data_IF_242497692492
#
_entry.id   IF_242497692492
#
_cell.length_a   1.000
_cell.length_b   1.000
_cell.length_c   1.000
_cell.angle_alpha   90.00
_cell.angle_beta   90.00
_cell.angle_gamma   90.00
#
_symmetry.space_group_name_H-M   'P 1'
#
loop_
_entity.id
_entity.type
_entity.pdbx_description
1 polymer ?
#
# COMPACT_ATOMS: atom_id res chain seq x y z
N UNK A 1 4.94 -12.02 7.19
CA UNK A 1 6.35 -13.41 7.93
C UNK A 1 6.58 -12.53 9.14
N UNK A 2 7.04 -12.67 9.97
CA UNK A 2 7.69 -11.86 11.29
C UNK A 2 8.92 -12.04 11.14
N UNK A 3 9.70 -10.34 10.82
CA UNK A 3 10.73 -10.02 10.41
C UNK A 3 11.26 -10.45 11.96
N UNK A 4 12.58 -11.04 11.70
CA UNK A 4 13.50 -11.50 13.52
C UNK A 4 14.64 -10.57 12.78
N UNK A 5 14.34 -9.51 13.45
CA UNK A 5 15.77 -8.26 13.52
C UNK A 5 15.50 -8.07 14.85
N UNK A 6 16.84 -8.41 15.30
CA UNK A 6 17.92 -7.72 16.36
C UNK A 6 19.16 -7.01 16.49
N UNK A 7 19.43 -6.21 17.10
CA UNK A 7 20.15 -5.11 17.18
C UNK A 7 21.35 -5.67 17.14
N UNK A 8 22.75 -5.61 16.79
CA UNK A 8 24.19 -6.19 16.48
C UNK A 8 24.67 -5.56 18.15
N UNK A 9 24.16 -4.57 19.11
CA UNK A 9 24.32 -4.38 20.49
C UNK A 9 23.04 -5.23 21.57
N UNK A 10 22.12 -5.99 20.63
CA UNK A 10 21.27 -6.43 21.65
C UNK A 10 22.06 -8.06 21.22
N UNK A 11 22.51 -8.52 20.14
CA UNK A 11 22.55 -9.17 19.76
C UNK A 11 24.06 -9.93 20.64
N UNK A 12 24.76 -9.03 20.95
CA UNK A 12 25.82 -9.06 21.70
C UNK A 12 25.69 -9.23 23.24
N UNK A 13 25.02 -8.35 23.75
CA UNK A 13 24.27 -9.00 25.38
C UNK A 13 23.54 -10.19 25.31
N UNK A 14 22.95 -10.76 24.11
CA UNK A 14 22.38 -12.33 24.69
C UNK A 14 23.21 -12.77 24.42
N UNK A 15 24.28 -12.87 23.59
CA UNK A 15 25.71 -14.00 23.60
C UNK A 15 26.52 -13.97 24.43
N UNK A 16 26.63 -12.82 25.28
CA UNK A 16 27.09 -12.82 26.29
C UNK A 16 26.52 -13.14 27.83
N UNK A 17 24.77 -13.21 27.74
CA UNK A 17 24.61 -13.59 28.94
C UNK A 17 24.12 -15.18 28.74
N UNK A 18 23.69 -15.79 26.92
CA UNK A 18 24.33 -17.20 26.72
C UNK A 18 25.43 -17.85 27.28
N UNK A 19 26.50 -17.29 27.52
CA UNK A 19 27.62 -17.73 27.76
C UNK A 19 27.91 -17.95 29.49
N UNK A 20 26.98 -17.18 30.21
CA UNK A 20 26.71 -17.00 31.84
C UNK A 20 25.67 -18.10 32.22
N UNK A 21 24.98 -18.68 31.44
CA UNK A 21 23.72 -19.81 31.27
C UNK A 21 24.36 -21.66 31.94
N UNK A 22 24.21 -22.05 32.63
CA UNK A 22 25.26 -23.32 33.25
C UNK A 22 24.69 -24.13 32.78
N UNK A 23 23.32 -24.38 32.21
CA UNK A 23 22.79 -25.65 31.39
C UNK A 23 23.08 -25.07 29.39
N UNK A 24 23.66 -26.22 29.68
CA UNK A 24 24.44 -26.32 28.26
C UNK A 24 22.90 -26.60 26.94
N UNK A 25 21.95 -27.26 27.59
CA UNK A 25 20.60 -27.49 26.86
C UNK A 25 19.91 -25.99 26.70
N UNK A 26 19.94 -25.39 27.69
CA UNK A 26 19.32 -23.79 28.29
C UNK A 26 19.70 -23.00 26.73
N UNK A 27 21.32 -23.20 26.84
CA UNK A 27 21.50 -21.48 25.80
C UNK A 27 21.41 -22.01 24.73
N UNK A 28 20.88 -23.09 24.35
CA UNK A 28 19.91 -23.62 22.46
C UNK A 28 18.56 -22.88 22.35
N UNK A 29 17.99 -23.34 23.60
CA UNK A 29 16.30 -22.51 23.62
C UNK A 29 16.71 -21.58 23.80
N UNK A 30 17.56 -20.51 24.19
CA UNK A 30 17.64 -18.85 25.19
C UNK A 30 18.14 -18.50 23.45
N UNK A 31 19.26 -18.39 22.85
CA UNK A 31 19.98 -18.61 21.39
C UNK A 31 18.39 -18.64 20.23
N UNK A 32 17.99 -19.17 20.68
CA UNK A 32 16.55 -19.72 19.35
C UNK A 32 15.70 -18.89 19.66
N UNK A 33 15.01 -18.31 20.60
CA UNK A 33 13.86 -17.91 21.32
C UNK A 33 14.38 -16.07 21.65
N UNK A 34 15.40 -16.22 21.28
CA UNK A 34 15.87 -14.63 21.41
C UNK A 34 16.46 -13.85 20.28
N UNK A 35 17.15 -14.37 19.50
CA UNK A 35 17.98 -14.50 18.13
C UNK A 35 16.98 -14.79 16.94
N UNK A 36 15.85 -15.51 17.42
CA UNK A 36 15.11 -16.78 15.93
C UNK A 36 15.94 -17.39 15.61
N UNK A 37 15.63 -18.17 14.22
CA UNK A 37 15.76 -18.94 13.31
C UNK A 37 16.78 -18.79 13.01
N UNK A 38 18.10 -19.95 13.33
CA UNK A 38 19.65 -19.98 13.41
C UNK A 38 20.36 -20.94 12.28
N UNK A 39 21.00 -20.84 11.96
CA UNK A 39 22.20 -22.13 11.30
C UNK A 39 22.67 -22.61 12.27
N UNK A 40 23.22 -23.92 12.01
CA UNK A 40 24.23 -24.47 12.62
C UNK A 40 25.65 -23.83 13.20
N UNK A 41 26.13 -23.11 12.05
CA UNK A 41 26.95 -22.34 12.20
C UNK A 41 26.66 -21.16 13.25
N UNK A 42 25.66 -20.70 13.20
CA UNK A 42 25.95 -19.55 14.26
C UNK A 42 24.96 -20.14 15.51
N UNK A 43 24.75 -20.88 15.96
CA UNK A 43 24.53 -21.77 17.33
C UNK A 43 26.24 -22.10 17.81
N UNK A 44 27.12 -22.93 16.82
CA UNK A 44 28.18 -23.03 17.18
C UNK A 44 28.92 -21.37 17.85
N UNK A 45 28.65 -20.36 16.63
CA UNK A 45 29.57 -19.44 17.59
C UNK A 45 28.89 -18.79 18.37
N UNK A 46 27.73 -18.82 18.44
CA UNK A 46 26.98 -17.80 20.03
C UNK A 46 26.62 -19.08 21.00
N UNK A 47 26.60 -19.80 20.79
CA UNK A 47 26.58 -20.81 21.96
C UNK A 47 28.04 -20.86 23.15
N UNK A 48 29.02 -20.51 22.34
CA UNK A 48 30.25 -20.59 22.91
C UNK A 48 30.80 -22.09 22.69
N UNK A 49 29.90 -23.61 22.09
CA UNK A 49 30.51 -24.69 22.69
C UNK A 49 31.08 -25.58 21.74
N UNK A 50 31.86 -26.85 21.67
CA UNK A 50 31.93 -27.73 20.72
C UNK A 50 31.22 -27.85 19.63
N UNK A 51 31.77 -28.64 18.52
CA UNK A 51 30.71 -29.02 17.89
C UNK A 51 29.66 -29.96 17.58
N UNK A 52 30.59 -31.02 18.55
CA UNK A 52 30.37 -32.26 19.01
C UNK A 52 29.14 -31.88 20.12
N UNK A 53 29.12 -30.74 20.71
CA UNK A 53 28.25 -30.50 22.33
C UNK A 53 26.71 -30.26 21.38
N UNK A 54 27.31 -28.85 20.56
CA UNK A 54 25.77 -28.15 19.80
C UNK A 54 25.20 -29.91 18.78
N UNK A 55 25.99 -30.50 18.45
CA UNK A 55 25.33 -32.03 17.76
C UNK A 55 24.08 -32.88 18.61
N UNK A 56 25.35 -33.06 19.59
CA UNK A 56 24.49 -33.81 20.77
C UNK A 56 23.27 -33.15 21.15
N UNK A 57 23.06 -32.03 21.43
CA UNK A 57 22.04 -31.32 22.56
C UNK A 57 21.09 -30.83 21.13
N UNK A 58 20.87 -30.19 19.89
CA UNK A 58 20.64 -30.27 19.04
C UNK A 58 19.18 -31.77 18.35
N UNK A 59 20.24 -33.09 18.13
CA UNK A 59 19.36 -33.68 18.16
C UNK A 59 18.97 -35.00 19.76
N UNK A 60 18.74 -34.27 20.84
CA UNK A 60 18.38 -34.10 22.17
C UNK A 60 16.95 -33.01 21.73
N UNK A 61 17.26 -32.31 21.38
CA UNK A 61 15.67 -31.13 21.59
C UNK A 61 15.33 -31.42 20.54
N UNK A 62 15.28 -32.24 19.61
CA UNK A 62 14.94 -32.16 17.97
C UNK A 62 13.79 -33.70 18.52
N UNK A 63 14.66 -34.61 19.01
CA UNK A 63 13.74 -35.35 19.76
C UNK A 63 12.72 -35.20 20.89
N UNK A 64 13.10 -34.51 21.41
CA UNK A 64 12.16 -34.24 22.66
C UNK A 64 11.02 -32.90 21.99
N UNK A 65 11.28 -32.20 20.41
CA UNK A 65 9.79 -31.86 20.09
C UNK A 65 10.20 -30.15 20.61
N UNK A 66 11.41 -29.71 20.87
CA UNK A 66 11.67 -28.59 21.89
C UNK A 66 12.33 -27.50 20.63
N UNK A 67 13.05 -28.24 19.43
CA UNK A 67 13.36 -27.51 18.80
C UNK A 67 12.76 -28.06 17.26
N UNK A 68 12.67 -27.53 16.36
CA UNK A 68 12.42 -28.03 14.53
C UNK A 68 13.47 -27.40 13.72
N UNK A 69 13.77 -28.51 12.97
CA UNK A 69 14.62 -28.00 11.64
C UNK A 69 13.69 -28.21 10.59
N UNK A 70 14.19 -26.39 9.73
CA UNK A 70 12.84 -26.49 8.69
C UNK A 70 13.78 -25.35 7.48
N UNK A 71 13.16 -25.25 6.38
CA UNK A 71 13.33 -24.67 5.77
C UNK A 71 13.11 -23.41 5.75
N UNK A 72 13.90 -22.63 6.45
CA UNK A 72 13.88 -20.70 6.13
C UNK A 72 14.17 -20.18 5.22
N UNK A 73 13.00 -19.32 4.30
CA UNK A 73 12.66 -18.87 2.82
C UNK A 73 12.80 -17.32 3.33
N UNK A 74 13.29 -16.56 2.52
CA UNK A 74 13.45 -15.27 2.94
C UNK A 74 13.26 -14.06 1.93
N UNK A 75 12.28 -14.23 1.38
CA UNK A 75 11.91 -13.57 -0.38
C UNK A 75 12.22 -12.31 -0.88
N UNK A 76 12.43 -11.29 0.51
CA UNK A 76 13.16 -10.27 0.40
C UNK A 76 14.72 -10.30 -0.21
N UNK A 77 15.75 -11.18 0.65
CA UNK A 77 16.63 -11.23 0.69
C UNK A 77 17.38 -12.01 -0.69
N UNK A 78 16.25 -13.01 -1.10
CA UNK A 78 16.19 -14.51 -1.55
C UNK A 78 17.42 -15.46 -1.39
N UNK A 79 17.12 -15.92 -0.07
CA UNK A 79 18.02 -16.77 1.27
C UNK A 79 16.97 -18.02 1.04
N UNK A 80 17.35 -19.26 0.81
CA UNK A 80 16.22 -20.37 1.15
C UNK A 80 17.59 -21.52 1.99
N UNK A 81 17.29 -21.31 3.10
CA UNK A 81 18.31 -22.29 3.75
C UNK A 81 17.65 -23.15 5.07
N UNK A 82 18.62 -24.18 5.64
CA UNK A 82 18.33 -24.92 6.93
C UNK A 82 18.66 -23.99 8.08
N UNK A 83 17.75 -23.91 8.63
CA UNK A 83 17.72 -23.60 9.88
C UNK A 83 17.14 -24.43 11.18
N UNK A 84 17.14 -23.80 12.59
CA UNK A 84 16.84 -24.34 13.84
C UNK A 84 15.44 -23.23 14.11
N UNK A 85 14.79 -23.54 14.67
CA UNK A 85 13.87 -23.13 15.54
C UNK A 85 12.96 -23.66 16.55
N UNK A 86 12.73 -22.69 17.43
CA UNK A 86 12.33 -23.49 18.79
C UNK A 86 10.81 -23.51 18.32
N UNK A 87 10.30 -24.56 18.74
CA UNK A 87 9.02 -24.73 19.43
C UNK A 87 8.21 -24.47 20.62
N UNK A 88 6.57 -24.47 20.52
CA UNK A 88 6.26 -23.83 21.77
C UNK A 88 6.40 -24.88 22.91
N UNK A 89 6.72 -26.30 22.99
CA UNK A 89 7.06 -27.09 23.66
C UNK A 89 8.88 -26.69 24.30
N UNK A 90 9.87 -25.91 23.58
CA UNK A 90 10.95 -25.17 23.62
C UNK A 90 10.55 -24.09 24.61
N UNK A 91 9.68 -23.29 24.11
CA UNK A 91 9.75 -21.82 25.12
C UNK A 91 8.97 -22.12 26.79
N UNK A 92 8.14 -23.58 26.86
CA UNK A 92 7.48 -23.76 27.87
C UNK A 92 8.74 -23.94 28.39
N UNK A 93 9.83 -25.25 28.13
CA UNK A 93 10.89 -25.79 28.50
C UNK A 93 11.80 -24.26 29.04
N UNK A 94 11.85 -23.08 28.51
CA UNK A 94 12.90 -21.92 29.19
C UNK A 94 11.52 -21.38 30.29
N UNK A 95 10.47 -21.97 30.35
CA UNK A 95 9.78 -21.20 31.15
C UNK A 95 9.74 -21.34 33.06
N UNK A 96 10.61 -22.31 32.93
CA UNK A 96 10.71 -22.70 34.69
C UNK A 96 12.70 -21.95 35.26
N UNK A 97 13.06 -21.15 34.00
CA UNK A 97 14.26 -20.18 34.63
C UNK A 97 13.82 -18.98 34.16
N UNK A 98 13.44 -18.17 35.17
CA UNK A 98 12.82 -17.28 35.48
C UNK A 98 11.71 -16.24 34.29
N UNK A 99 10.70 -16.50 34.75
CA UNK A 99 10.06 -15.19 34.08
C UNK A 99 9.95 -13.78 33.64
N UNK A 100 11.35 -13.55 34.68
CA UNK A 100 11.65 -12.02 35.10
C UNK A 100 12.63 -11.38 33.33
N UNK A 101 13.28 -12.83 33.02
CA UNK A 101 14.15 -12.37 32.28
C UNK A 101 14.12 -12.42 30.71
N UNK A 102 12.66 -13.06 30.46
CA UNK A 102 11.71 -13.23 29.03
C UNK A 102 11.28 -11.79 28.95
N UNK A 103 10.70 -10.77 29.99
CA UNK A 103 10.34 -9.77 29.88
C UNK A 103 11.23 -8.77 29.77
N UNK A 104 12.64 -9.40 29.94
CA UNK A 104 13.34 -7.59 30.19
C UNK A 104 13.99 -7.83 28.49
N UNK A 105 13.88 -8.99 27.50
CA UNK A 105 14.00 -8.61 26.18
C UNK A 105 13.09 -7.94 25.29
N UNK A 106 11.58 -8.15 25.73
CA UNK A 106 10.41 -7.73 24.92
C UNK A 106 10.47 -6.30 25.58
N UNK A 107 10.57 -6.05 26.56
CA UNK A 107 11.01 -4.66 27.04
C UNK A 107 12.34 -3.58 26.42
N UNK A 108 13.35 -4.64 26.36
CA UNK A 108 14.70 -3.43 25.96
C UNK A 108 14.44 -3.92 24.53
N UNK A 109 13.42 -4.34 23.98
CA UNK A 109 12.90 -4.12 22.71
C UNK A 109 11.92 -2.49 22.28
N UNK A 110 11.30 -2.91 23.50
CA UNK A 110 9.92 -1.81 23.43
C UNK A 110 10.99 -0.21 23.94
N UNK A 111 12.37 -0.68 25.28
CA UNK A 111 13.26 0.67 25.50
C UNK A 111 14.03 1.12 24.62
N UNK A 112 14.38 0.24 23.54
CA UNK A 112 15.28 0.76 22.65
C UNK A 112 14.52 1.54 21.58
N UNK A 113 13.13 1.09 21.06
CA UNK A 113 12.09 2.03 20.77
C UNK A 113 11.32 3.22 21.64
N UNK A 114 11.43 3.31 22.39
CA UNK A 114 10.99 4.04 23.38
C UNK A 114 12.41 5.27 23.76
N UNK A 115 13.34 4.69 23.90
CA UNK A 115 14.85 5.42 24.02
C UNK A 115 14.99 6.48 22.60
N UNK A 116 14.48 5.60 21.35
CA UNK A 116 14.76 6.31 20.31
C UNK A 116 13.64 7.27 20.10
N UNK A 117 12.75 7.28 20.73
CA UNK A 117 11.22 8.29 21.17
C UNK A 117 11.57 8.95 22.27
N UNK A 118 12.25 8.58 23.20
CA UNK A 118 12.36 9.80 24.25
C UNK A 118 12.59 11.24 24.26
N UNK A 119 13.65 11.08 23.69
CA UNK A 119 13.81 12.65 23.08
C UNK A 119 12.46 13.46 22.22
N UNK A 120 12.24 13.03 21.47
CA UNK A 120 10.43 13.33 20.79
C UNK A 120 9.38 13.49 21.60
N UNK A 121 9.43 12.27 22.60
CA UNK A 121 8.51 12.45 23.75
C UNK A 121 8.75 13.80 24.88
N UNK A 122 10.17 14.04 24.90
CA UNK A 122 10.63 15.31 26.09
C UNK A 122 10.27 16.68 25.28
N UNK A 123 10.15 16.42 23.85
CA UNK A 123 10.22 17.41 23.44
C UNK A 123 9.03 18.12 22.74
N UNK A 124 8.14 17.32 22.61
CA UNK A 124 6.93 17.31 22.93
C UNK A 124 5.98 17.81 24.06
N UNK A 125 6.44 17.18 25.45
CA UNK A 125 5.92 17.42 27.02
C UNK A 125 6.49 18.90 26.86
N UNK A 126 7.88 19.80 26.86
CA UNK A 126 8.01 20.85 26.82
C UNK A 126 7.78 22.04 26.06
N UNK A 127 6.70 21.47 24.40
CA UNK A 127 5.67 22.12 24.17
C UNK A 127 4.31 22.07 24.27
N UNK A 128 3.96 21.49 25.40
CA UNK A 128 3.05 21.57 26.38
C UNK A 128 1.64 20.46 25.25
N UNK A 129 2.51 19.50 24.30
CA UNK A 129 1.13 19.05 23.95
C UNK A 129 0.64 17.85 24.88
N UNK A 130 -0.47 17.54 24.27
CA UNK A 130 -1.18 16.67 25.27
C UNK A 130 -0.62 15.20 25.10
N UNK A 131 -0.74 14.38 25.78
CA UNK A 131 -0.39 13.04 25.82
C UNK A 131 -1.20 11.86 25.05
N UNK A 132 -1.82 12.62 24.68
CA UNK A 132 -2.97 11.85 23.62
C UNK A 132 -2.36 11.58 22.34
N UNK A 133 -1.84 13.35 22.12
CA UNK A 133 -1.61 13.19 20.65
C UNK A 133 -0.11 12.66 20.54
N UNK A 134 0.30 13.01 21.51
CA UNK A 134 1.89 12.18 21.74
C UNK A 134 1.61 10.82 21.82
N UNK A 135 1.07 10.04 21.89
CA UNK A 135 0.53 8.71 21.92
C UNK A 135 0.15 8.38 20.38
N UNK A 136 -0.82 9.46 19.33
CA UNK A 136 -0.99 8.91 17.90
C UNK A 136 -0.06 9.52 17.60
N UNK A 137 0.95 10.07 17.75
CA UNK A 137 2.23 10.15 16.82
C UNK A 137 3.26 9.12 16.78
N UNK A 138 3.68 8.65 18.38
CA UNK A 138 4.20 7.38 18.41
C UNK A 138 3.21 5.94 17.93
N UNK A 139 1.71 5.94 17.98
CA UNK A 139 1.42 4.96 17.54
C UNK A 139 1.93 4.42 15.97
N UNK A 140 2.07 5.39 15.39
CA UNK A 140 2.44 5.66 13.51
C UNK A 140 3.55 5.64 13.62
N UNK A 141 4.36 5.82 14.64
CA UNK A 141 6.04 5.64 14.58
C UNK A 141 6.63 4.96 14.61
N UNK A 142 5.63 3.80 15.83
CA UNK A 142 5.88 2.20 15.71
C UNK A 142 5.52 1.51 14.96
N UNK A 143 4.84 2.08 14.02
CA UNK A 143 4.51 0.69 12.65
C UNK A 143 5.42 1.25 11.75
N UNK A 144 5.67 2.43 11.69
CA UNK A 144 6.76 2.48 10.48
C UNK A 144 8.35 1.85 10.90
N UNK A 145 8.62 1.56 12.18
CA UNK A 145 9.55 1.12 12.56
C UNK A 145 11.12 1.67 12.73
N UNK A 146 12.15 0.49 12.42
CA UNK A 146 13.47 1.26 12.54
C UNK A 146 14.04 2.05 11.50
N UNK A 147 13.14 1.99 10.46
CA UNK A 147 13.47 2.97 9.43
C UNK A 147 13.52 4.31 9.66
N UNK A 148 11.70 4.75 10.28
CA UNK A 148 12.35 5.84 10.96
C UNK A 148 13.09 6.37 11.53
N UNK A 149 14.34 6.02 12.72
CA UNK A 149 14.91 5.54 13.08
C UNK A 149 16.48 5.87 12.43
N UNK A 150 15.93 6.34 10.59
CA UNK A 150 17.95 6.22 10.24
C UNK A 150 17.43 7.94 9.98
N UNK A 151 16.39 9.07 9.78
CA UNK A 151 16.38 10.44 10.24
C UNK A 151 17.04 10.51 10.64
N UNK A 152 17.23 11.71 10.59
CA UNK A 152 18.40 12.42 11.60
C UNK A 152 16.84 13.13 12.39
N UNK A 153 17.47 12.70 13.43
CA UNK A 153 16.26 13.22 14.42
C UNK A 153 16.80 14.56 15.79
N UNK A 154 16.23 15.68 15.07
CA UNK A 154 16.67 16.78 15.77
C UNK A 154 15.32 17.55 15.98
N UNK A 155 15.04 19.29 16.60
CA UNK A 155 14.01 20.30 16.96
C UNK A 155 13.54 20.27 15.60
N UNK A 156 14.03 20.41 14.18
CA UNK A 156 13.11 20.63 13.46
C UNK A 156 12.59 19.87 12.08
N UNK A 157 13.02 18.59 12.65
CA UNK A 157 12.25 17.26 12.45
C UNK A 157 10.76 17.09 13.43
N UNK A 158 11.10 16.76 14.63
CA UNK A 158 9.99 17.02 15.47
C UNK A 158 9.00 18.01 15.43
N UNK A 159 9.07 18.84 15.14
CA UNK A 159 8.55 20.74 14.72
C UNK A 159 7.48 19.72 13.68
N UNK A 160 8.25 18.99 12.18
CA UNK A 160 7.82 18.64 11.32
C UNK A 160 6.97 17.68 11.37
N UNK A 161 6.82 16.75 12.20
CA UNK A 161 6.12 15.68 12.62
C UNK A 161 4.97 16.10 13.34
N UNK A 162 5.39 17.02 14.32
CA UNK A 162 4.12 17.52 14.78
C UNK A 162 3.21 18.50 13.68
N UNK A 163 4.10 19.27 12.59
CA UNK A 163 3.48 19.48 11.72
C UNK A 163 2.24 18.68 10.90
N UNK A 164 2.66 17.07 10.36
CA UNK A 164 1.86 16.31 10.09
C UNK A 164 0.96 16.31 10.71
N UNK A 165 1.34 15.23 11.72
CA UNK A 165 0.20 15.04 12.80
C UNK A 165 -0.90 16.08 13.17
N UNK A 166 -1.04 17.61 12.94
CA UNK A 166 -1.88 18.82 13.34
C UNK A 166 -2.23 18.29 11.77
N UNK A 167 -1.77 18.36 10.51
CA UNK A 167 -2.90 18.71 9.63
C UNK A 167 -3.40 17.46 9.27
N UNK A 168 -3.00 16.55 10.01
CA UNK A 168 -3.72 14.86 9.26
C UNK A 168 -5.66 15.33 9.17
N UNK A 169 -5.59 14.46 8.34
CA UNK A 169 -7.49 14.40 7.88
C UNK A 169 -7.87 13.88 8.90
N UNK A 170 -7.61 13.06 9.53
CA UNK A 170 -8.21 13.08 11.27
C UNK A 170 -8.42 13.86 12.18
N UNK A 171 -7.54 15.10 11.78
CA UNK A 171 -7.85 16.70 12.91
C UNK A 171 -8.31 17.41 12.25
N UNK A 172 -9.91 17.40 12.10
CA UNK A 172 -10.65 18.36 11.59
C UNK A 172 -10.75 19.90 12.43
N UNK A 173 -10.60 19.99 13.59
CA UNK A 173 -10.60 21.28 14.19
C UNK A 173 -9.50 21.73 14.21
N UNK A 174 -8.13 21.66 13.85
CA UNK A 174 -6.87 22.25 13.82
C UNK A 174 -5.99 21.60 12.86
N UNK A 175 -6.17 23.22 11.54
CA UNK A 175 -5.41 23.34 10.96
C UNK A 175 -4.37 24.41 10.57
N UNK A 176 -2.83 23.86 10.54
CA UNK A 176 -1.79 25.25 10.77
C UNK A 176 -1.38 25.41 9.58
N UNK A 177 -1.62 26.25 9.06
CA UNK A 177 -1.30 27.10 7.61
C UNK A 177 0.51 26.88 8.08
N UNK A 178 1.60 26.55 6.99
CA UNK A 178 3.01 26.19 7.14
C UNK A 178 3.65 27.74 7.87
N UNK A 179 3.13 29.11 7.71
CA UNK A 179 3.61 29.93 7.76
C UNK A 179 3.33 30.55 9.22
N UNK A 180 1.74 30.32 9.78
CA UNK A 180 1.78 30.68 11.01
C UNK A 180 2.42 29.79 11.64
N UNK A 181 2.44 28.30 11.66
CA UNK A 181 3.25 27.57 12.15
C UNK A 181 4.92 27.84 12.37
N UNK A 182 5.25 28.07 11.31
CA UNK A 182 6.48 28.98 11.35
C UNK A 182 6.98 29.84 11.93
N UNK A 183 6.02 30.87 12.19
CA UNK A 183 6.22 32.27 12.72
C UNK A 183 5.89 31.77 14.18
N UNK A 184 4.98 30.83 15.01
CA UNK A 184 4.77 30.65 16.23
C UNK A 184 6.30 29.66 16.60
N UNK A 185 6.13 28.67 15.98
CA UNK A 185 7.42 27.85 16.62
C UNK A 185 9.13 28.56 16.38
N UNK A 186 9.32 29.39 15.67
CA UNK A 186 10.50 30.12 15.24
C UNK A 186 11.02 28.68 14.38
N UNK A 187 10.68 28.45 13.17
CA UNK A 187 11.53 27.72 12.17
C UNK A 187 11.32 28.03 11.14
N UNK A 188 12.71 28.08 10.23
CA UNK A 188 12.23 28.22 8.81
C UNK A 188 11.66 27.28 7.98
N UNK A 189 10.63 27.40 7.13
CA UNK A 189 9.59 27.02 6.17
C UNK A 189 10.45 26.23 5.26
N UNK A 190 11.67 26.30 5.07
CA UNK A 190 12.33 25.59 4.14
C UNK A 190 12.94 24.25 5.02
N UNK A 191 12.77 24.10 6.48
CA UNK A 191 13.19 23.25 6.92
C UNK A 191 12.68 21.86 7.36
N UNK A 192 11.17 22.77 7.45
CA UNK A 192 9.80 21.98 7.09
C UNK A 192 9.93 20.94 6.01
N UNK A 193 9.23 22.05 4.54
CA UNK A 193 9.72 21.53 3.81
C UNK A 193 10.40 20.61 3.15
N UNK A 194 11.85 20.82 3.91
CA UNK A 194 13.09 19.74 3.81
C UNK A 194 12.80 18.34 4.25
N UNK A 195 11.77 19.03 5.08
CA UNK A 195 11.93 17.41 6.39
C UNK A 195 10.52 16.83 6.04
N UNK A 196 9.24 17.16 5.25
CA UNK A 196 7.96 16.80 4.34
C UNK A 196 8.24 15.99 3.36
N UNK A 197 10.11 16.76 2.57
CA UNK A 197 10.06 16.01 1.23
C UNK A 197 10.81 15.00 1.64
N UNK A 198 11.76 15.04 2.80
CA UNK A 198 11.96 13.55 2.80
C UNK A 198 11.41 12.49 4.07
N UNK A 199 9.70 12.88 4.43
CA UNK A 199 9.79 11.75 5.22
C UNK A 199 8.71 11.16 4.20
N UNK A 200 8.20 11.92 3.35
CA UNK A 200 7.19 11.81 1.93
C UNK A 200 7.51 10.86 0.74
N UNK A 201 9.16 11.21 1.13
CA UNK A 201 9.99 10.42 -0.57
C UNK A 201 10.55 9.15 0.31
N UNK A 202 10.65 8.76 1.72
CA UNK A 202 10.95 7.81 2.17
C UNK A 202 9.96 7.11 2.34
N UNK A 203 9.93 5.51 1.97
CA UNK A 203 8.75 4.58 2.01
C UNK A 203 8.29 4.37 3.77
N UNK A 204 7.54 5.31 4.05
CA UNK A 204 7.13 5.39 5.36
C UNK A 204 5.59 4.87 5.50
N UNK A 205 4.88 5.07 3.85
CA UNK A 205 3.25 4.96 4.20
C UNK A 205 2.59 6.21 4.19
N UNK A 206 3.27 7.06 4.32
CA UNK A 206 2.62 8.60 4.51
C UNK A 206 1.92 9.17 2.69
N UNK A 207 1.26 9.63 3.00
CA UNK A 207 0.49 10.36 1.84
C UNK A 207 0.10 11.60 2.03
N UNK A 208 -0.26 12.80 1.44
CA UNK A 208 0.26 13.76 0.87
C UNK A 208 -0.79 14.13 0.08
N UNK A 209 -1.92 15.31 0.28
CA UNK A 209 -2.36 16.03 -0.86
C UNK A 209 -3.12 17.72 -0.59
N UNK A 210 -3.31 18.44 -1.40
CA UNK A 210 -3.34 19.34 -1.44
C UNK A 210 -4.75 20.28 -1.54
N UNK A 211 -5.16 21.16 -1.05
CA UNK A 211 -6.60 21.97 -1.65
C UNK A 211 -6.15 23.48 -1.26
N UNK A 212 -5.82 24.50 -2.40
CA UNK A 212 -6.05 25.02 -2.16
C UNK A 212 -4.51 25.77 -1.19
N UNK A 213 -4.59 26.50 -0.38
CA UNK A 213 -3.15 26.54 0.56
C UNK A 213 -2.74 25.57 1.41
N UNK A 214 -4.15 24.63 1.70
CA UNK A 214 -3.99 23.67 2.86
C UNK A 214 -3.36 22.20 2.32
N UNK A 215 -2.33 21.56 3.14
CA UNK A 215 -1.92 20.76 3.21
C UNK A 215 -2.46 19.66 3.84
N UNK A 216 -2.92 18.46 3.59
CA UNK A 216 -3.38 17.80 3.71
C UNK A 216 -2.66 16.25 4.40
N UNK A 217 -2.93 15.53 5.51
CA UNK A 217 -1.80 14.11 5.60
C UNK A 217 -2.48 13.38 5.85
N UNK A 218 -2.74 11.63 6.08
CA UNK A 218 -2.55 10.54 6.63
C UNK A 218 -1.78 9.36 6.46
N UNK A 219 -1.71 8.40 7.20
CA UNK A 219 -0.71 7.38 6.58
C UNK A 219 -1.95 6.20 6.74
N UNK A 220 -1.04 5.44 5.96
CA UNK A 220 -1.54 3.98 5.62
C UNK A 220 -2.41 3.17 6.64
N UNK A 221 -1.44 3.23 7.71
CA UNK A 221 -2.02 2.47 8.83
C UNK A 221 -2.81 3.09 9.71
N UNK A 222 -3.32 4.43 9.24
CA UNK A 222 -4.28 4.79 10.62
C UNK A 222 -5.57 4.24 9.86
N UNK A 223 -6.56 5.13 10.72
CA UNK A 223 -7.96 4.48 10.77
C UNK A 223 -8.73 5.05 9.16
N UNK A 224 -8.30 6.36 8.29
CA UNK A 224 -8.31 6.41 7.08
C UNK A 224 -7.72 5.79 6.10
N UNK A 225 -5.90 5.71 6.51
CA UNK A 225 -5.94 5.13 5.31
C UNK A 225 -5.89 3.43 5.38
N UNK A 226 -6.08 2.51 6.43
CA UNK A 226 -6.32 1.29 6.31
C UNK A 226 -7.89 0.79 5.86
N UNK A 227 -8.58 2.24 6.22
CA UNK A 227 -9.95 1.97 5.36
C UNK A 227 -10.27 2.23 3.93
N UNK A 228 -9.03 2.85 3.52
CA UNK A 228 -9.18 2.99 1.87
C UNK A 228 -8.46 2.30 1.32
N UNK A 229 -7.14 1.64 1.61
CA UNK A 229 -6.18 0.44 1.19
C UNK A 229 -7.26 -0.77 1.57
N UNK A 230 -8.05 -1.24 2.29
CA UNK A 230 -9.03 -2.11 2.54
C UNK A 230 -10.24 -2.15 0.93
N UNK A 231 -10.57 -1.07 1.56
CA UNK A 231 -11.55 -0.66 -0.09
C UNK A 231 -11.39 -0.77 -1.35
N UNK A 232 -10.15 -0.41 -1.74
CA UNK A 232 -9.56 -0.50 -3.02
C UNK A 232 -8.99 -2.17 -3.03
N UNK A 233 -8.19 -2.68 -2.23
CA UNK A 233 -8.28 -4.12 -2.14
C UNK A 233 -9.57 -5.01 -2.68
N UNK A 234 -10.50 -5.18 -1.61
CA UNK A 234 -11.79 -5.78 -1.69
C UNK A 234 -12.45 -5.13 -3.09
N UNK A 235 -12.24 -4.28 -3.29
CA UNK A 235 -12.91 -3.91 -5.10
C UNK A 235 -12.14 -4.82 -6.26
N UNK A 236 -10.81 -4.28 -6.10
CA UNK A 236 -10.14 -5.19 -6.86
C UNK A 236 -10.02 -6.50 -7.16
N UNK A 237 -10.17 -7.42 -5.64
CA UNK A 237 -10.03 -8.27 -5.53
C UNK A 237 -11.86 -9.09 -6.35
N UNK A 238 -12.58 -8.32 -5.90
CA UNK A 238 -13.67 -8.99 -6.76
C UNK A 238 -13.85 -8.64 -8.02
N UNK A 239 -13.30 -7.53 -8.52
CA UNK A 239 -13.33 -7.48 -10.00
C UNK A 239 -12.04 -8.70 -10.75
N UNK A 240 -11.10 -8.94 -10.00
CA UNK A 240 -10.12 -9.84 -10.46
C UNK A 240 -11.32 -11.53 -10.43
N UNK A 241 -11.71 -11.35 -9.55
CA UNK A 241 -12.45 -12.45 -9.22
C UNK A 241 -13.35 -12.94 -10.65
N UNK A 242 -14.25 -11.55 -10.73
CA UNK A 242 -15.42 -11.36 -11.91
C UNK A 242 -14.60 -11.80 -13.06
N UNK A 243 -13.23 -11.25 -13.47
CA UNK A 243 -12.54 -11.00 -14.79
C UNK A 243 -12.16 -12.71 -14.79
N UNK A 244 -11.97 -13.37 -13.92
CA UNK A 244 -11.76 -14.84 -14.14
C UNK A 244 -12.57 -15.91 -14.21
N UNK A 245 -14.28 -15.50 -13.65
CA UNK A 245 -15.07 -16.41 -13.71
C UNK A 245 -16.08 -16.03 -15.03
N UNK A 246 -16.44 -14.70 -15.59
CA UNK A 246 -16.50 -14.39 -17.01
C UNK A 246 -16.11 -14.05 -17.89
N UNK A 247 -15.10 -14.50 -17.86
CA UNK A 247 -13.77 -14.24 -19.21
C UNK A 247 -13.67 -12.58 -19.68
N UNK A 248 -14.60 -11.99 -18.64
CA UNK A 248 -15.39 -10.25 -19.24
C UNK A 248 -15.09 -9.45 -18.47
N UNK A 249 -13.76 -8.35 -18.80
CA UNK A 249 -13.59 -7.02 -18.72
C UNK A 249 -14.76 -6.09 -17.73
N UNK A 250 -15.04 -5.77 -16.51
CA UNK A 250 -16.37 -5.26 -16.16
C UNK A 250 -15.27 -3.74 -17.20
N UNK A 251 -16.04 -2.99 -17.72
CA UNK A 251 -15.39 -1.82 -17.23
C UNK A 251 -15.21 -0.82 -16.65
N UNK A 252 -14.55 -0.59 -16.34
CA UNK A 252 -13.75 0.18 -15.16
C UNK A 252 -13.84 1.77 -15.40
N UNK A 253 -14.36 2.90 -14.11
CA UNK A 253 -14.67 3.60 -14.13
C UNK A 253 -14.07 4.01 -13.20
N UNK A 254 -12.75 4.49 -13.12
CA UNK A 254 -11.88 5.15 -12.46
C UNK A 254 -12.17 6.25 -11.04
N UNK A 255 -13.21 6.99 -12.15
CA UNK A 255 -13.68 7.96 -11.36
C UNK A 255 -14.79 7.85 -10.30
N UNK A 256 -16.01 7.15 -11.08
CA UNK A 256 -16.70 6.46 -10.04
C UNK A 256 -16.19 5.40 -9.53
N UNK A 257 -15.60 4.58 -9.18
CA UNK A 257 -15.06 4.09 -8.05
C UNK A 257 -14.32 4.97 -7.18
N UNK A 258 -13.32 5.86 -7.45
CA UNK A 258 -12.91 6.86 -6.41
C UNK A 258 -14.24 7.41 -5.70
N UNK A 259 -15.07 8.41 -6.39
CA UNK A 259 -16.35 8.86 -5.83
C UNK A 259 -17.35 7.90 -5.13
N UNK A 260 -17.21 6.50 -5.24
CA UNK A 260 -18.36 5.58 -4.42
C UNK A 260 -16.92 5.68 -3.27
N UNK A 261 -15.74 5.41 -3.40
CA UNK A 261 -14.70 5.41 -2.25
C UNK A 261 -15.27 6.20 -1.28
N UNK A 262 -14.35 7.53 -1.27
CA UNK A 262 -15.35 8.94 -0.81
C UNK A 262 -16.17 9.09 -0.23
N UNK A 263 -17.69 8.45 -0.82
CA UNK A 263 -18.91 8.77 0.16
C UNK A 263 -18.93 7.98 0.86
N UNK A 264 -18.13 6.62 0.48
CA UNK A 264 -18.15 5.58 1.78
C UNK A 264 -17.69 6.38 3.34
N UNK A 265 -16.36 7.02 2.80
CA UNK A 265 -15.40 7.75 3.89
C UNK A 265 -16.30 8.64 4.70
N UNK A 266 -16.65 9.45 3.91
CA UNK A 266 -17.49 10.39 4.39
C UNK A 266 -18.91 10.25 4.85
N UNK A 267 -19.68 9.23 4.73
CA UNK A 267 -20.76 8.47 5.71
C UNK A 267 -20.42 7.84 6.64
N UNK A 268 -19.21 7.56 6.90
CA UNK A 268 -18.18 6.65 8.25
C UNK A 268 -17.84 8.02 9.03
N UNK A 269 -17.61 9.12 8.62
CA UNK A 269 -17.26 10.35 9.19
C UNK A 269 -16.18 10.70 9.04
N UNK A 270 -15.27 9.73 8.57
CA UNK A 270 -13.29 9.78 8.41
C UNK A 270 -13.22 10.93 7.58
N UNK A 271 -13.83 11.60 6.42
CA UNK A 271 -13.48 12.99 5.98
C UNK A 271 -15.02 13.73 5.69
N UNK A 272 -14.85 14.63 5.30
CA UNK A 272 -15.80 15.93 5.13
C UNK A 272 -15.83 16.74 3.78
N UNK A 273 -16.87 17.12 3.14
CA UNK A 273 -17.37 17.40 1.68
C UNK A 273 -16.31 18.29 1.18
N UNK A 274 -15.75 19.46 2.69
CA UNK A 274 -14.67 20.02 1.64
C UNK A 274 -13.38 19.42 1.09
N UNK A 275 -12.53 18.71 1.28
CA UNK A 275 -12.02 17.76 0.68
C UNK A 275 -12.08 16.82 -0.04
N UNK A 276 -13.60 16.23 -0.50
CA UNK A 276 -14.02 15.24 -0.98
C UNK A 276 -12.71 14.89 -1.96
N UNK A 277 -13.46 16.04 -3.59
CA UNK A 277 -12.79 16.14 -4.74
C UNK A 277 -11.14 15.88 -4.55
N UNK A 278 -10.04 16.64 -3.49
CA UNK A 278 -9.09 16.40 -3.60
C UNK A 278 -8.46 15.24 -3.07
N UNK A 279 -9.07 14.47 -2.56
CA UNK A 279 -9.15 12.93 -1.72
C UNK A 279 -9.33 11.64 -3.06
N UNK A 280 -10.32 12.37 -3.78
CA UNK A 280 -11.11 11.14 -4.88
C UNK A 280 -9.60 11.35 -5.35
N UNK A 281 -9.01 12.38 -6.23
CA UNK A 281 -7.91 11.78 -6.90
C UNK A 281 -6.59 11.47 -6.42
N UNK A 282 -6.84 11.45 -5.11
CA UNK A 282 -5.54 10.69 -4.40
C UNK A 282 -5.91 9.27 -4.83
N UNK A 283 -7.24 8.61 -4.70
CA UNK A 283 -7.42 7.46 -4.38
C UNK A 283 -7.50 7.12 -5.67
N UNK A 284 -7.79 7.58 -6.51
CA UNK A 284 -7.57 7.23 -8.35
C UNK A 284 -6.21 6.59 -7.70
N UNK A 285 -5.23 7.61 -8.06
CA UNK A 285 -3.43 7.42 -7.58
C UNK A 285 -3.27 6.23 -6.86
N UNK A 286 -3.95 5.94 -5.66
CA UNK A 286 -3.68 4.77 -4.71
C UNK A 286 -4.36 3.27 -5.20
N UNK A 287 -5.60 3.79 -5.97
CA UNK A 287 -5.75 2.21 -6.90
C UNK A 287 -5.05 2.08 -7.82
N UNK A 288 -4.50 2.89 -8.93
CA UNK A 288 -3.90 2.15 -9.79
C UNK A 288 -2.64 1.72 -9.53
N UNK A 289 -1.96 2.12 -8.28
CA UNK A 289 -0.38 2.00 -7.83
C UNK A 289 -1.26 0.37 -7.40
N UNK A 290 -1.73 0.44 -6.42
CA UNK A 290 -2.43 -1.01 -5.82
C UNK A 290 -2.90 -2.42 -6.47
N UNK A 291 -3.55 -1.75 -8.24
CA UNK A 291 -3.73 -2.47 -9.37
C UNK A 291 -2.38 -3.48 -9.36
N UNK A 292 -1.24 -1.90 -9.64
CA UNK A 292 -0.03 -2.48 -10.39
C UNK A 292 0.84 -3.64 -9.38
N UNK A 293 0.63 -3.23 -7.85
CA UNK A 293 1.07 -4.53 -6.76
C UNK A 293 0.58 -5.63 -6.88
N UNK A 294 -0.89 -5.85 -7.71
CA UNK A 294 -1.36 -6.77 -7.38
C UNK A 294 -1.40 -7.40 -8.87
N UNK A 295 -0.34 -7.24 -9.78
CA UNK A 295 -0.61 -7.62 -10.78
C UNK A 295 -0.79 -7.16 -12.35
N UNK A 296 -2.15 -5.90 -11.84
CA UNK A 296 -2.45 -5.99 -12.93
C UNK A 296 -1.46 -5.21 -14.47
N UNK A 297 -2.23 -5.68 -15.94
CA UNK A 297 -1.55 -5.38 -16.97
C UNK A 297 -1.46 -3.30 -17.21
N UNK A 298 0.15 -3.02 -17.19
CA UNK A 298 0.39 -1.33 -17.42
C UNK A 298 -0.36 -1.12 -18.37
N UNK A 299 -0.79 -1.56 -19.58
CA UNK A 299 -1.84 -1.35 -20.92
C UNK A 299 -3.04 -1.34 -20.44
N UNK A 300 -3.60 -1.87 -19.57
CA UNK A 300 -5.18 -1.89 -19.10
C UNK A 300 -5.13 -0.88 -18.55
N UNK A 301 -4.31 -0.65 -17.58
CA UNK A 301 -4.19 0.53 -16.41
C UNK A 301 -4.13 1.85 -17.28
N UNK A 302 -3.05 1.94 -18.20
CA UNK A 302 -3.29 2.79 -19.14
C UNK A 302 -4.83 3.28 -20.02
N UNK A 303 -5.24 2.42 -20.03
CA UNK A 303 -6.70 2.30 -20.84
C UNK A 303 -7.70 2.95 -19.77
N UNK A 304 -7.49 2.87 -18.29
CA UNK A 304 -8.38 3.39 -17.20
C UNK A 304 -8.20 4.73 -16.77
N UNK A 305 -6.85 4.88 -17.27
CA UNK A 305 -6.24 6.37 -16.64
C UNK A 305 -6.73 7.50 -17.84
N UNK A 306 -6.91 7.30 -18.78
CA UNK A 306 -6.95 7.66 -20.05
C UNK A 306 -8.72 8.15 -20.30
N UNK A 307 -9.40 7.27 -19.69
CA UNK A 307 -10.90 7.97 -19.36
C UNK A 307 -11.41 7.99 -18.27
N UNK A 308 -10.31 8.63 -17.12
CA UNK A 308 -10.79 9.10 -16.21
C UNK A 308 -11.25 11.14 -16.29
N UNK A 309 -12.33 11.38 -16.31
CA UNK A 309 -12.32 12.86 -16.13
C UNK A 309 -11.79 13.76 -15.39
N UNK A 310 -11.94 13.42 -14.24
CA UNK A 310 -10.82 13.96 -12.97
C UNK A 310 -9.89 14.07 -13.29
N UNK A 311 -8.59 12.82 -13.78
CA UNK A 311 -7.15 13.55 -13.98
C UNK A 311 -7.28 14.18 -15.40
N UNK A 312 -7.47 13.57 -16.13
CA UNK A 312 -7.82 14.69 -17.26
C UNK A 312 -7.52 16.21 -17.23
N UNK A 313 -8.33 16.55 -16.21
CA UNK A 313 -8.43 17.93 -16.18
C UNK A 313 -7.15 18.80 -15.65
N UNK A 314 -6.05 18.15 -15.45
CA UNK A 314 -4.99 18.25 -14.85
C UNK A 314 -3.76 17.80 -15.69
N UNK A 315 -2.79 18.59 -16.57
CA UNK A 315 -1.75 18.26 -17.02
C UNK A 315 -0.56 17.05 -15.97
N UNK A 316 -0.71 17.59 -14.87
CA UNK A 316 0.16 17.20 -13.57
C UNK A 316 -0.34 15.11 -13.40
N UNK A 317 -1.67 15.78 -13.30
CA UNK A 317 -2.45 14.02 -12.99
C UNK A 317 -2.05 13.37 -13.46
N UNK A 318 -2.26 13.38 -14.81
CA UNK A 318 -2.28 12.58 -15.86
C UNK A 318 -0.96 12.02 -15.91
N UNK A 319 0.22 12.85 -15.74
CA UNK A 319 1.10 12.54 -16.22
C UNK A 319 2.18 11.40 -14.77
N UNK A 320 1.64 11.97 -13.43
CA UNK A 320 1.63 11.55 -12.09
C UNK A 320 1.62 9.70 -12.28
N UNK A 321 0.04 9.92 -13.08
CA UNK A 321 -0.36 8.57 -13.14
C UNK A 321 0.39 7.69 -14.22
N UNK A 322 1.03 8.38 -15.05
CA UNK A 322 1.73 7.44 -16.54
C UNK A 322 2.87 6.97 -15.62
N UNK A 323 3.57 7.94 -15.02
CA UNK A 323 4.80 7.47 -14.04
C UNK A 323 4.70 6.68 -12.89
N UNK A 324 3.24 6.31 -12.12
CA UNK A 324 3.24 4.81 -11.61
C UNK A 324 3.21 4.26 -12.42
N UNK A 325 2.34 4.01 -13.57
CA UNK A 325 2.30 2.59 -14.52
C UNK A 325 3.86 2.44 -15.00
N UNK A 326 4.77 3.67 -15.64
CA UNK A 326 6.33 3.18 -15.94
C UNK A 326 6.65 2.73 -14.67
N UNK A 327 6.57 2.76 -13.19
CA UNK A 327 6.89 2.34 -12.23
C UNK A 327 8.35 3.37 -11.67
N UNK A 328 7.74 4.84 -11.68
CA UNK A 328 8.49 5.51 -10.49
C UNK A 328 8.18 5.29 -9.29
N UNK A 329 9.31 5.65 -8.66
CA UNK A 329 9.20 5.59 -7.11
C UNK A 329 9.49 7.20 -6.63
N UNK A 330 8.80 7.93 -7.33
CA UNK A 330 9.15 9.44 -6.66
C UNK A 330 7.67 9.86 -5.78
N UNK A 331 7.43 10.61 -4.84
CA UNK A 331 6.72 10.54 -3.71
C UNK A 331 5.28 11.24 -4.39
N UNK A 332 5.52 11.90 -5.27
CA UNK A 332 4.57 13.53 -6.03
C UNK A 332 4.11 13.03 -6.66
N UNK A 333 4.65 12.08 -7.74
CA UNK A 333 3.85 11.07 -8.74
C UNK A 333 2.90 10.59 -7.50
N UNK A 334 2.72 10.16 -6.48
CA UNK A 334 1.77 9.59 -6.13
C UNK A 334 1.16 10.35 -4.76
N UNK A 335 1.52 11.56 -4.52
CA UNK A 335 1.40 12.93 -3.54
C UNK A 335 1.13 13.76 -3.31
N UNK A 336 1.09 14.18 -4.85
CA UNK A 336 0.87 16.24 -4.72
C UNK A 336 -0.18 16.29 -5.95
N UNK A 337 -1.48 16.77 -5.69
CA UNK A 337 -2.17 17.49 -6.14
C UNK A 337 -2.87 18.80 -6.10
N UNK A 338 -2.30 19.91 -6.75
CA UNK A 338 -2.89 21.48 -6.68
C UNK A 338 -4.08 21.34 -7.72
N UNK A 339 -5.01 21.56 -6.88
CA UNK A 339 -6.40 22.30 -8.27
C UNK A 339 -6.18 23.41 -8.61
N UNK A 340 -5.24 23.94 -8.27
CA UNK A 340 -5.22 25.68 -8.39
C UNK A 340 -3.82 26.10 -8.89
N UNK A 341 -3.35 24.82 -9.36
CA UNK A 341 -2.47 25.58 -11.16
C UNK A 341 -2.97 25.16 -12.15
N UNK A 342 -3.79 25.49 -12.72
CA UNK A 342 -4.06 26.02 -14.37
C UNK A 342 -3.12 26.75 -14.88
N UNK A 343 -1.99 25.94 -15.38
CA UNK A 343 -1.18 26.67 -16.32
C UNK A 343 -0.75 25.20 -16.53
N UNK A 344 -0.23 24.58 -17.83
CA UNK A 344 0.68 23.69 -18.11
C UNK A 344 -0.14 23.21 -19.60
N UNK A 345 -0.05 23.72 -20.49
CA UNK A 345 0.41 22.70 -21.81
C UNK A 345 1.52 21.91 -22.12
N UNK A 346 2.28 21.29 -21.30
CA UNK A 346 2.90 20.40 -22.00
C UNK A 346 3.65 19.13 -20.91
N UNK A 347 3.03 17.84 -21.80
CA UNK A 347 3.52 16.45 -21.88
C UNK A 347 2.53 15.72 -22.64
N UNK A 348 1.10 16.30 -22.69
CA UNK A 348 0.70 15.31 -24.07
C UNK A 348 1.43 14.58 -24.96
N UNK A 349 2.62 14.77 -24.82
CA UNK A 349 3.56 14.50 -26.27
C UNK A 349 4.12 12.86 -26.28
N UNK A 350 4.76 12.76 -25.08
CA UNK A 350 5.41 11.54 -24.96
C UNK A 350 5.11 10.56 -25.37
N UNK A 351 3.33 10.52 -24.68
CA UNK A 351 2.71 8.99 -24.75
C UNK A 351 1.63 9.19 -26.15
N UNK A 352 1.53 10.33 -27.03
CA UNK A 352 1.08 10.62 -28.12
C UNK A 352 1.60 9.85 -29.36
N UNK A 353 3.23 10.18 -29.07
CA UNK A 353 4.26 9.53 -29.72
C UNK A 353 4.62 7.85 -29.78
N UNK A 354 3.38 6.86 -28.75
CA UNK A 354 3.50 5.87 -29.10
C UNK A 354 2.32 5.11 -29.45
N UNK A 355 1.20 6.03 -29.33
CA UNK A 355 0.05 5.70 -30.14
C UNK A 355 -0.38 5.91 -31.46
N UNK A 356 -1.11 5.14 -32.27
CA UNK A 356 -1.57 5.03 -33.37
C UNK A 356 -3.12 6.10 -33.24
N UNK A 357 -3.64 5.97 -32.55
CA UNK A 357 -5.06 6.51 -31.75
C UNK A 357 -5.85 5.76 -31.10
N UNK A 358 -7.00 5.90 -31.12
CA UNK A 358 -8.40 5.19 -30.64
C UNK A 358 -9.02 4.45 -31.53
N UNK A 359 -9.52 3.30 -30.70
CA UNK A 359 -10.56 2.60 -31.44
C UNK A 359 -12.07 3.34 -31.79
N UNK A 360 -12.60 3.90 -33.56
CA UNK A 360 -13.83 4.24 -33.56
C UNK A 360 -14.78 3.80 -32.18
N UNK A 361 -14.70 2.36 -32.52
CA UNK A 361 -15.86 1.65 -31.94
C UNK A 361 -15.37 1.94 -30.13
N UNK A 362 -14.82 1.84 -29.33
CA UNK A 362 -15.10 1.58 -28.35
C UNK A 362 -14.06 2.86 -27.44
N UNK A 363 -13.61 3.66 -27.99
CA UNK A 363 -12.47 4.71 -27.59
C UNK A 363 -11.19 3.56 -27.21
N UNK A 364 -10.72 2.55 -27.22
CA UNK A 364 -9.52 1.76 -26.47
C UNK A 364 -8.51 2.48 -27.25
N UNK A 365 -7.18 2.18 -26.53
CA UNK A 365 -5.75 2.81 -27.26
C UNK A 365 -5.90 1.96 -28.01
N UNK A 366 -5.17 2.19 -29.17
CA UNK A 366 -4.39 1.83 -30.58
C UNK A 366 -3.08 1.97 -30.59
N UNK A 367 -1.96 1.08 -30.20
CA UNK A 367 -0.27 0.96 -29.90
C UNK A 367 0.18 0.98 -31.40
N UNK A 368 1.02 2.09 -31.72
CA UNK A 368 1.59 1.67 -33.14
C UNK A 368 2.24 0.62 -33.26
N UNK A 369 2.50 -0.20 -32.75
CA UNK A 369 3.03 -1.50 -32.64
C UNK A 369 1.60 -2.41 -32.80
N UNK A 370 0.76 -2.42 -32.71
CA UNK A 370 -0.53 -3.04 -32.86
C UNK A 370 -0.49 -2.98 -34.55
N UNK A 371 -0.40 -4.30 -35.21
CA UNK A 371 -0.68 -4.57 -36.30
C UNK A 371 -1.63 -5.17 -36.81
N UNK A 372 -2.78 -5.48 -35.89
CA UNK A 372 -3.75 -5.85 -36.15
C UNK A 372 -4.84 -4.93 -37.08
N UNK A 373 -6.09 -4.61 -37.09
CA UNK A 373 -7.07 -3.99 -37.44
C UNK A 373 -8.50 -4.58 -36.89
N UNK A 374 -8.18 -5.25 -35.68
CA UNK A 374 -9.51 -5.75 -35.15
C UNK A 374 -9.16 -5.29 -33.48
N UNK A 375 -10.03 -4.62 -32.89
CA UNK A 375 -9.81 -3.85 -31.56
C UNK A 375 -10.19 -5.39 -30.90
N UNK A 376 -9.43 -5.53 -29.82
CA UNK A 376 -8.76 -6.44 -28.76
C UNK A 376 -10.50 -6.37 -27.79
N UNK A 377 -10.95 -5.19 -27.40
CA UNK A 377 -11.99 -5.07 -26.35
C UNK A 377 -12.95 -5.37 -26.99
N UNK A 378 -13.81 -4.45 -28.29
CA UNK A 378 -15.15 -4.67 -28.51
C UNK A 378 -15.32 -5.65 -30.20
N UNK A 379 -13.93 -6.51 -30.52
CA UNK A 379 -14.12 -7.47 -31.85
C UNK A 379 -14.07 -6.82 -32.57
N UNK A 380 -14.17 -5.76 -33.21
CA UNK A 380 -15.04 -5.05 -34.17
C UNK A 380 -13.81 -4.47 -35.49
N UNK A 381 -13.90 -4.50 -36.47
CA UNK A 381 -12.23 -4.53 -37.01
C UNK A 381 -12.64 -2.51 -37.45
N UNK A 382 -11.52 -2.10 -37.62
CA UNK A 382 -11.15 -0.58 -37.76
C UNK A 382 -10.18 -0.89 -39.18
N UNK A 383 -10.34 0.77 -39.62
CA UNK A 383 -8.99 0.89 -40.80
C UNK A 383 -8.37 2.45 -39.93
N UNK A 384 -7.36 2.04 -40.16
CA UNK A 384 -6.08 2.50 -39.79
C UNK A 384 -6.48 4.37 -40.07
N UNK A 385 -6.92 5.06 -40.53
CA UNK A 385 -7.51 6.22 -41.03
C UNK A 385 -8.85 6.47 -40.51
N UNK A 386 -9.90 5.69 -39.49
CA UNK A 386 -10.77 6.15 -38.81
C UNK A 386 -10.53 6.41 -37.32
N UNK A 387 -9.08 5.79 -37.23
CA UNK A 387 -8.39 5.54 -35.56
C UNK A 387 -9.06 7.38 -35.38
N UNK A 388 -9.72 7.24 -34.22
CA UNK A 388 -9.99 8.57 -33.51
C UNK A 388 -8.65 9.30 -32.77
N UNK A 389 -7.81 10.37 -33.17
CA UNK A 389 -6.76 11.14 -32.59
C UNK A 389 -6.90 11.94 -31.37
N UNK A 390 -8.50 12.68 -31.19
CA UNK A 390 -8.82 13.19 -30.15
C UNK A 390 -9.09 12.25 -28.81
N UNK A 391 -8.35 12.86 -27.63
CA UNK A 391 -8.46 12.00 -26.53
C UNK A 391 -10.44 12.56 -26.38
N UNK A 392 -10.56 13.26 -26.26
CA UNK A 392 -12.48 13.81 -26.08
C UNK A 392 -12.98 13.33 -26.75
N UNK A 393 -12.42 12.89 -28.03
CA UNK A 393 -13.53 12.25 -28.96
C UNK A 393 -13.53 10.60 -28.56
N UNK A 394 -12.48 10.48 -28.12
CA UNK A 394 -12.25 8.51 -27.85
C UNK A 394 -13.14 8.11 -26.47
N UNK A 395 -12.80 9.33 -25.22
CA UNK A 395 -13.66 9.20 -24.13
C UNK A 395 -15.68 9.39 -24.62
N UNK A 396 -15.79 9.86 -25.14
CA UNK A 396 -17.07 10.33 -25.55
C UNK A 396 -17.60 8.81 -26.25
N UNK A 397 -16.64 8.44 -27.45
CA UNK A 397 -16.98 6.72 -28.01
C UNK A 397 -16.91 6.12 -27.14
N UNK A 398 -15.56 6.25 -25.70
CA UNK A 398 -16.11 5.09 -25.07
C UNK A 398 -17.15 5.00 -23.99
N UNK A 399 -17.52 5.97 -23.31
CA UNK A 399 -18.55 6.36 -22.58
C UNK A 399 -20.09 5.69 -23.25
N UNK A 400 -20.14 6.37 -24.30
CA UNK A 400 -21.28 5.63 -25.51
C UNK A 400 -21.48 3.87 -25.36
N UNK A 401 -20.18 3.42 -25.60
CA UNK A 401 -20.21 2.06 -25.82
C UNK A 401 -19.89 1.27 -24.27
N UNK A 402 -19.76 1.63 -23.20
CA UNK A 402 -19.93 1.74 -21.96
C UNK A 402 -21.21 1.63 -21.66
N UNK A 403 -22.06 2.72 -22.01
CA UNK A 403 -23.95 2.88 -22.10
C UNK A 403 -24.31 1.94 -22.95
N UNK A 404 -24.34 1.55 -24.13
CA UNK A 404 -24.88 0.27 -24.87
C UNK A 404 -24.52 -0.84 -23.77
N UNK A 405 -23.30 -1.27 -23.80
CA UNK A 405 -22.99 -2.33 -23.17
C UNK A 405 -23.77 -2.77 -22.29
N UNK A 406 -23.81 -2.10 -21.02
CA UNK A 406 -24.16 -1.95 -19.84
C UNK A 406 -25.79 -2.18 -19.81
N UNK A 407 -26.50 -1.42 -20.81
CA UNK A 407 -28.24 -2.03 -21.21
C UNK A 407 -27.94 -3.29 -21.89
N UNK A 408 -27.24 -3.61 -22.52
CA UNK A 408 -27.44 -4.92 -23.14
C UNK A 408 -27.22 -6.47 -21.55
N UNK A 409 -26.08 -5.80 -20.59
CA UNK A 409 -26.28 -6.44 -19.62
C UNK A 409 -27.16 -6.75 -18.60
N UNK A 410 -28.01 -5.75 -18.92
CA UNK A 410 -29.25 -5.64 -17.80
C UNK A 410 -29.93 -7.22 -18.04
N UNK A 411 -30.14 -7.92 -16.80
CA UNK A 411 -30.79 -8.91 -16.59
C UNK A 411 -32.65 -8.28 -16.78
N UNK A 412 -32.88 -9.20 -17.71
CA UNK A 412 -34.83 -8.74 -17.78
C UNK A 412 -35.09 -10.44 -17.39
N UNK A 413 -36.39 -10.55 -17.08
CA UNK A 413 -37.29 -11.58 -16.69
C UNK A 413 -37.55 -12.29 -18.16
N UNK A 414 -36.83 -13.53 -18.41
CA UNK A 414 -37.10 -14.81 -19.60
C UNK A 414 -38.81 -14.31 -20.07
N UNK A 415 -38.51 -13.93 -21.56
CA UNK A 415 -40.09 -13.74 -22.59
C UNK A 415 -40.82 -14.89 -22.49
N UNK A 416 -40.64 -15.84 -21.90
CA UNK A 416 -41.07 -17.52 -21.61
C UNK A 416 -41.93 -17.30 -20.32
N UNK A 417 -43.69 -17.29 -20.33
CA UNK A 417 -44.19 -16.99 -19.21
C UNK A 417 -43.90 -17.94 -18.33
N UNK A 418 -43.42 -19.30 -18.58
CA UNK A 418 -43.18 -20.10 -17.64
C UNK A 418 -41.84 -19.95 -17.36
N UNK A 419 -40.87 -19.47 -17.50
CA UNK A 419 -39.89 -19.51 -16.91
C UNK A 419 -39.20 -17.96 -15.66
N UNK A 420 -39.13 -18.09 -14.76
CA UNK A 420 -38.55 -16.85 -14.15
C UNK A 420 -36.82 -16.59 -14.17
N UNK A 421 -36.56 -17.38 -15.01
CA UNK A 421 -35.17 -17.06 -14.92
C UNK A 421 -34.88 -15.93 -15.29
N UNK A 422 -33.40 -15.29 -14.83
CA UNK A 422 -32.87 -13.82 -15.64
C UNK A 422 -32.02 -14.16 -16.79
N UNK A 423 -32.16 -13.29 -17.78
CA UNK A 423 -31.30 -13.42 -19.01
C UNK A 423 -30.75 -12.24 -19.00
N UNK A 424 -29.80 -12.18 -19.87
CA UNK A 424 -29.16 -11.15 -20.38
C UNK A 424 -30.04 -10.70 -22.26
N UNK A 425 -29.61 -9.63 -22.89
CA UNK A 425 -30.56 -9.30 -23.99
C UNK A 425 -29.86 -10.01 -25.10
N UNK A 426 -28.28 -10.15 -24.77
CA UNK A 426 -27.31 -10.26 -25.66
C UNK A 426 -26.91 -11.84 -25.77
N UNK A 427 -28.06 -13.02 -24.83
CA UNK A 427 -27.50 -14.44 -25.24
C UNK A 427 -28.66 -14.50 -26.16
N UNK A 428 -27.73 -16.02 -26.71
CA UNK A 428 -28.83 -16.40 -27.63
C UNK A 428 -29.88 -17.22 -27.09
N UNK A 429 -29.65 -17.87 -26.96
CA UNK A 429 -30.92 -18.27 -25.68
C UNK A 429 -30.99 -18.59 -24.11
N UNK A 430 -31.84 -18.63 -23.75
CA UNK A 430 -32.50 -19.02 -22.53
C UNK A 430 -31.68 -20.50 -21.54
N UNK A 431 -31.16 -20.19 -20.36
CA UNK A 431 -29.87 -21.37 -19.95
C UNK A 431 -31.38 -22.33 -19.32
N UNK A 432 -32.59 -21.94 -19.29
CA UNK A 432 -33.33 -22.56 -18.22
C UNK A 432 -34.76 -23.08 -19.17
N UNK A 433 -34.80 -22.71 -20.32
CA UNK A 433 -36.29 -23.13 -21.11
C UNK A 433 -35.62 -23.17 -22.65
N UNK A 434 -34.07 -22.89 -22.82
CA UNK A 434 -33.67 -22.73 -24.11
C UNK A 434 -34.68 -21.74 -25.05
N UNK A 435 -35.44 -20.94 -24.94
CA UNK A 435 -35.98 -20.25 -25.86
C UNK A 435 -35.34 -19.76 -26.57
N UNK A 436 -35.09 -19.35 -27.90
CA UNK A 436 -34.48 -18.16 -28.72
C UNK A 436 -34.69 -16.98 -28.05
N UNK A 437 -33.81 -16.13 -28.23
CA UNK A 437 -33.94 -14.98 -27.44
C UNK A 437 -33.16 -13.66 -28.45
N UNK A 438 -32.54 -14.02 -29.94
CA UNK A 438 -32.26 -13.29 -31.10
C UNK A 438 -33.07 -13.85 -31.77
N UNK A 439 -33.52 -12.89 -32.45
CA UNK A 439 -34.05 -13.51 -34.32
C UNK A 439 -33.16 -14.01 -35.10
#
# INVERSE_FOLDING_TARGET
MVSWYVSEKLKKEIIEKTKNLDSNSMRFLYLLNNLGPLRFTSLLKYSGLSRSTVSKYLKKHINQNSIEKKIYKDEAKNIQEQRYFITELGIDKLGDLSFEQLNKIYFNKLNDILSGYSELIKFYRNLNVEESIIFRILRVLTKIGETFLQIEHNRDFYLTLFYIFHNSVLTRDYKFELEAFCKYYKVKRLRIDYYVDKIMSGSFGFFMFLRDEDVFFFHEQDLLGTTIVRLIRDTLMDDIIHIHQSGYRKVYDLDGLAENMADKLLRMDLIWEKIKEPLEMLIEKIIIKTALDMGFSKLFLMDIVIQSEKITKSSEGTNSLINIINGSTKYEDLNLVSISAIEGKETREVFLEKLKGFCPNCGRTILKTDLSNICINCGNQFDKKDLIKSIDSANRVSKLYKKQKLQKEKLIKCPNTNCDAKIQLDWDECPACHIKLKE
#
